data_IF_756472124527
#
_entry.id   IF_756472124527
#
_cell.length_a   1.000
_cell.length_b   1.000
_cell.length_c   1.000
_cell.angle_alpha   90.00
_cell.angle_beta   90.00
_cell.angle_gamma   90.00
#
_symmetry.space_group_name_H-M   'P 1'
#
loop_
_entity.id
_entity.type
_entity.pdbx_description
1 polymer ?
#
# COMPACT_ATOMS: atom_id res chain seq x y z
N UNK A 1 33.00 2.22 4.24
CA UNK A 1 32.56 2.53 5.89
C UNK A 1 30.96 2.77 5.62
N UNK A 2 30.38 1.80 6.29
CA UNK A 2 28.60 1.36 6.38
C UNK A 2 27.41 2.18 6.20
N UNK A 3 27.16 2.31 5.07
CA UNK A 3 25.57 2.76 4.61
C UNK A 3 24.62 1.57 4.71
N UNK A 4 24.77 1.19 6.41
CA UNK A 4 23.33 0.32 6.65
C UNK A 4 21.97 1.61 6.49
N UNK A 5 21.00 0.84 5.69
CA UNK A 5 19.88 2.11 5.46
C UNK A 5 19.39 1.58 6.33
N UNK A 6 19.73 2.87 7.17
CA UNK A 6 18.86 3.04 8.80
C UNK A 6 17.69 4.23 8.67
N UNK A 7 17.29 3.43 7.01
CA UNK A 7 16.18 5.04 7.25
C UNK A 7 14.93 4.58 7.91
N UNK A 8 14.94 4.27 9.23
CA UNK A 8 13.48 3.97 9.46
C UNK A 8 12.33 4.37 8.96
N UNK A 9 12.69 5.42 8.37
CA UNK A 9 11.31 6.06 7.41
C UNK A 9 11.28 6.13 5.34
N UNK A 10 10.86 5.11 5.00
CA UNK A 10 11.48 4.74 3.66
C UNK A 10 10.93 5.89 3.06
N UNK A 11 9.93 6.41 3.08
CA UNK A 11 8.98 7.58 2.48
C UNK A 11 9.03 8.71 3.29
N UNK A 12 9.52 10.02 2.49
CA UNK A 12 8.65 11.03 2.98
C UNK A 12 7.44 11.73 2.98
N UNK A 13 7.02 12.52 3.61
CA UNK A 13 6.00 12.62 3.87
C UNK A 13 5.32 12.96 2.74
N UNK A 14 4.22 13.26 1.58
CA UNK A 14 3.43 13.98 1.04
C UNK A 14 2.24 12.77 -0.06
N UNK A 15 2.48 13.51 -1.17
CA UNK A 15 1.36 12.98 -2.02
C UNK A 15 2.03 11.90 -3.07
N UNK A 16 1.42 10.57 -3.39
CA UNK A 16 1.98 9.91 -3.60
C UNK A 16 0.94 9.35 -4.65
N UNK A 17 1.10 8.72 -5.64
CA UNK A 17 -0.11 7.50 -6.09
C UNK A 17 1.13 6.11 -6.35
N UNK A 18 -0.03 5.26 -6.12
CA UNK A 18 0.33 3.46 -5.36
C UNK A 18 0.01 2.72 -6.86
N UNK A 19 0.89 2.29 -7.23
CA UNK A 19 1.31 1.12 -8.51
C UNK A 19 1.19 -0.18 -7.74
N UNK A 20 0.61 -1.34 -8.74
CA UNK A 20 0.75 -3.01 -8.24
C UNK A 20 1.94 -2.91 -8.85
N UNK A 21 2.80 -3.69 -8.16
CA UNK A 21 4.02 -4.25 -9.07
C UNK A 21 3.84 -6.03 -9.94
N UNK A 22 2.69 -6.25 -9.79
CA UNK A 22 1.62 -6.87 -10.39
C UNK A 22 0.92 -6.10 -11.72
N UNK A 23 0.85 -7.05 -13.05
CA UNK A 23 0.18 -6.56 -13.90
C UNK A 23 -1.30 -7.51 -13.87
N UNK A 24 -2.11 -6.56 -14.22
CA UNK A 24 -3.83 -7.43 -14.17
C UNK A 24 -4.15 -7.52 -15.89
N UNK A 25 -4.30 -8.61 -16.52
CA UNK A 25 -4.07 -8.40 -17.79
C UNK A 25 -2.82 -7.79 -19.14
N UNK A 26 -1.71 -7.84 -18.69
CA UNK A 26 -0.47 -7.12 -18.95
C UNK A 26 -0.77 -5.38 -18.36
N UNK A 27 -2.04 -4.82 -18.13
CA UNK A 27 -2.17 -3.85 -17.41
C UNK A 27 -1.41 -3.03 -15.95
N UNK A 28 -0.84 -1.71 -16.29
CA UNK A 28 0.07 -1.46 -15.06
C UNK A 28 -1.59 -0.81 -14.50
N UNK A 29 -1.31 -1.15 -12.81
CA UNK A 29 -2.96 -0.62 -12.06
C UNK A 29 -2.63 0.08 -10.93
N UNK A 30 -3.42 0.73 -10.42
CA UNK A 30 -3.20 1.91 -9.46
C UNK A 30 -4.52 1.74 -8.24
N UNK A 31 -4.01 1.87 -7.63
CA UNK A 31 -4.87 2.23 -6.14
C UNK A 31 -5.54 3.15 -5.90
N UNK A 32 -7.11 2.89 -5.75
CA UNK A 32 -8.02 3.78 -6.03
C UNK A 32 -8.76 3.26 -5.00
N UNK A 33 -9.58 4.57 -4.08
CA UNK A 33 -10.48 4.78 -3.33
C UNK A 33 -11.79 5.04 -4.15
N UNK A 34 -12.73 4.06 -4.07
CA UNK A 34 -13.92 4.08 -5.25
C UNK A 34 -15.00 5.37 -4.96
N UNK A 35 -14.68 6.17 -3.79
CA UNK A 35 -15.43 7.37 -3.64
C UNK A 35 -15.02 7.56 -2.52
N UNK A 36 -15.14 9.35 -2.37
CA UNK A 36 -14.72 10.13 -1.41
C UNK A 36 -15.47 10.44 -0.40
N UNK A 37 -16.35 8.77 0.53
CA UNK A 37 -17.29 9.10 1.83
C UNK A 37 -16.47 8.19 1.85
N UNK A 38 -16.03 8.08 3.60
CA UNK A 38 -15.72 6.70 4.38
C UNK A 38 -16.81 5.99 3.78
N UNK A 39 -16.35 4.53 4.44
CA UNK A 39 -16.62 3.41 4.10
C UNK A 39 -16.69 2.87 2.44
N UNK A 40 -16.17 3.90 1.90
CA UNK A 40 -15.35 3.15 0.26
C UNK A 40 -14.60 1.94 0.42
N UNK A 41 -14.98 1.04 -0.54
CA UNK A 41 -13.94 -0.10 -0.55
C UNK A 41 -12.80 0.42 -1.68
N UNK A 42 -11.34 0.00 -1.48
CA UNK A 42 -10.56 0.47 -2.10
C UNK A 42 -10.09 -0.84 -3.28
N UNK A 43 -10.06 -0.29 -4.75
CA UNK A 43 -10.00 -1.26 -5.68
C UNK A 43 -8.46 -0.90 -6.50
N UNK A 44 -8.30 -1.39 -7.52
CA UNK A 44 -7.57 -1.00 -8.65
C UNK A 44 -8.10 -0.36 -9.72
N UNK A 45 -7.61 0.03 -10.21
CA UNK A 45 -7.62 0.81 -11.44
C UNK A 45 -6.39 1.31 -12.85
N UNK A 46 -6.86 0.78 -14.02
CA UNK A 46 -5.89 0.77 -15.04
C UNK A 46 -5.95 1.91 -16.01
N UNK A 47 -6.92 3.15 -15.60
CA UNK A 47 -6.78 4.13 -15.84
C UNK A 47 -5.83 5.25 -14.67
N UNK A 48 -4.68 5.54 -14.96
CA UNK A 48 -3.89 6.47 -14.27
C UNK A 48 -4.44 7.72 -13.80
N UNK A 49 -5.70 8.27 -14.46
CA UNK A 49 -6.09 9.79 -14.05
C UNK A 49 -7.47 9.24 -13.10
N UNK A 50 -7.95 8.07 -12.99
CA UNK A 50 -8.73 7.67 -11.59
C UNK A 50 -7.79 7.10 -10.42
N UNK A 51 -6.50 7.05 -10.73
CA UNK A 51 -5.70 6.55 -9.28
C UNK A 51 -6.12 7.53 -8.46
N UNK A 52 -6.46 7.04 -7.13
CA UNK A 52 -6.29 8.29 -6.21
C UNK A 52 -4.80 8.33 -5.90
N UNK A 53 -4.50 9.67 -5.92
CA UNK A 53 -3.67 10.70 -4.84
C UNK A 53 -3.77 10.38 -3.71
N UNK A 54 -2.43 9.59 -2.68
CA UNK A 54 -2.37 8.97 -1.37
C UNK A 54 -1.52 10.34 -0.90
N UNK A 55 -1.97 11.02 0.78
CA UNK A 55 -0.79 11.76 1.52
C UNK A 55 -0.55 10.93 2.56
N UNK A 56 1.01 10.35 2.17
CA UNK A 56 2.00 9.69 3.00
C UNK A 56 2.14 10.50 4.26
N UNK A 57 1.71 10.08 5.67
CA UNK A 57 2.30 10.83 6.86
C UNK A 57 2.61 9.96 7.62
N UNK A 58 4.16 10.30 7.81
CA UNK A 58 4.88 9.20 8.98
C UNK A 58 4.53 9.74 10.47
N UNK A 59 4.26 8.63 11.65
CA UNK A 59 3.90 8.66 13.13
C UNK A 59 5.26 7.75 13.54
N UNK A 60 6.38 8.89 13.87
CA UNK A 60 7.53 7.81 14.47
C UNK A 60 7.58 7.30 16.14
N UNK A 61 6.29 7.99 16.68
CA UNK A 61 6.08 6.73 17.90
C UNK A 61 5.30 5.47 17.55
N UNK A 62 5.13 5.26 16.18
CA UNK A 62 4.72 3.76 16.24
C UNK A 62 5.43 3.41 15.06
N UNK A 63 6.05 3.63 14.19
CA UNK A 63 7.36 3.92 13.01
C UNK A 63 6.40 3.17 12.04
N UNK A 64 5.28 4.07 11.57
CA UNK A 64 4.16 3.99 10.60
C UNK A 64 3.73 4.97 9.87
N UNK A 65 3.44 4.86 8.71
CA UNK A 65 2.43 6.05 8.26
C UNK A 65 0.67 5.57 8.20
N UNK A 66 0.06 6.88 8.36
CA UNK A 66 -1.29 7.22 7.82
C UNK A 66 -1.23 7.78 6.69
N UNK A 67 -1.93 6.97 5.78
CA UNK A 67 -2.34 7.17 4.07
C UNK A 67 -3.33 7.70 4.01
N UNK A 68 -3.33 9.05 3.87
CA UNK A 68 -4.90 9.59 3.48
C UNK A 68 -5.05 9.87 1.99
N UNK A 69 -6.74 9.24 1.63
CA UNK A 69 -6.83 9.94 0.61
C UNK A 69 -7.59 11.50 -0.13
N UNK A 70 -6.15 12.15 -0.97
CA UNK A 70 -6.03 13.41 -1.23
C UNK A 70 -7.02 13.90 -0.89
N UNK A 71 -7.76 15.39 -0.43
CA UNK A 71 -8.79 16.03 -0.42
C UNK A 71 -9.71 15.44 0.04
N UNK A 72 -9.96 14.81 0.99
CA UNK A 72 -10.87 14.06 2.43
C UNK A 72 -10.30 14.06 3.41
N UNK A 73 -11.13 13.67 4.19
CA UNK A 73 -10.43 13.24 5.92
C UNK A 73 -10.53 11.83 5.91
N UNK A 74 -10.01 10.81 4.87
CA UNK A 74 -10.55 9.73 5.06
C UNK A 74 -9.09 9.21 4.96
N UNK A 75 -8.79 7.97 5.22
CA UNK A 75 -7.30 7.10 5.47
C UNK A 75 -8.00 5.58 5.27
N UNK A 76 -6.75 5.01 4.78
CA UNK A 76 -6.42 3.85 4.35
C UNK A 76 -6.70 2.68 5.65
N UNK A 77 -8.03 1.66 5.17
CA UNK A 77 -8.19 1.21 6.49
C UNK A 77 -7.99 -0.48 6.50
N UNK A 78 -7.82 -1.03 7.07
CA UNK A 78 -7.85 -2.16 7.50
C UNK A 78 -8.10 -2.81 8.47
N UNK A 79 -9.70 -2.94 8.48
CA UNK A 79 -10.88 -3.54 9.56
C UNK A 79 -10.31 -4.98 10.27
N UNK A 80 -10.41 -5.00 11.56
CA UNK A 80 -9.69 -6.40 11.99
C UNK A 80 -11.29 -7.40 11.27
N UNK A 81 -11.80 -7.14 11.46
CA UNK A 81 -12.83 -7.97 11.20
C UNK A 81 -13.19 -8.65 9.74
N UNK A 82 -12.54 -8.21 8.62
CA UNK A 82 -12.77 -8.64 7.19
C UNK A 82 -11.05 -8.23 6.79
N UNK A 83 -10.75 -9.12 5.47
CA UNK A 83 -9.79 -9.06 4.78
C UNK A 83 -10.17 -7.52 3.71
N UNK A 84 -11.10 -7.35 3.45
CA UNK A 84 -11.42 -6.24 2.62
C UNK A 84 -10.80 -4.77 3.13
N UNK A 85 -9.69 -4.12 2.28
CA UNK A 85 -9.61 -2.59 2.69
C UNK A 85 -10.64 -1.65 1.95
N UNK A 86 -10.46 -0.50 2.69
CA UNK A 86 -11.08 0.55 2.51
C UNK A 86 -10.84 1.61 2.66
N UNK A 87 -11.82 2.63 2.72
CA UNK A 87 -11.25 4.28 3.46
C UNK A 87 -12.51 4.49 4.27
N UNK A 88 -12.13 5.13 5.49
CA UNK A 88 -12.56 5.18 6.17
C UNK A 88 -12.29 6.65 7.11
N UNK A 89 -13.04 7.26 7.91
CA UNK A 89 -12.86 8.64 8.38
C UNK A 89 -11.82 8.70 9.50
N UNK A 90 -10.43 10.01 9.45
CA UNK A 90 -9.54 9.34 10.16
C UNK A 90 -10.26 9.92 11.71
N UNK A 91 -9.73 9.00 13.18
CA UNK A 91 -10.19 9.39 14.04
C UNK A 91 -9.15 10.38 14.71
N UNK A 92 -9.62 11.04 15.63
CA UNK A 92 -8.22 12.36 16.50
C UNK A 92 -7.09 11.23 16.95
N UNK A 93 -7.43 10.32 17.23
CA UNK A 93 -6.05 9.07 17.97
C UNK A 93 -5.83 8.17 17.21
N UNK A 94 -4.77 7.68 16.77
CA UNK A 94 -3.77 6.93 16.34
C UNK A 94 -4.32 5.17 17.01
N UNK A 95 -4.85 4.95 15.55
CA UNK A 95 -5.74 3.01 15.91
C UNK A 95 -4.97 2.46 14.74
N UNK A 96 -4.73 1.02 15.26
CA UNK A 96 -3.96 0.38 14.86
C UNK A 96 -3.80 0.07 13.10
N UNK A 97 -5.42 -0.29 13.21
CA UNK A 97 -6.40 -0.71 11.54
C UNK A 97 -6.05 0.24 10.52
N UNK A 98 -5.77 1.49 10.86
CA UNK A 98 -5.42 2.80 10.39
C UNK A 98 -3.79 3.39 10.13
N UNK A 99 -2.95 2.59 10.78
CA UNK A 99 -1.46 2.53 10.36
C UNK A 99 -0.78 1.74 9.87
N UNK A 100 0.25 1.61 9.26
CA UNK A 100 0.56 1.04 7.97
C UNK A 100 2.04 1.35 7.78
N UNK A 101 2.87 -0.16 8.67
CA UNK A 101 4.20 -0.14 8.27
C UNK A 101 4.79 -0.65 6.92
N UNK A 102 5.64 0.06 6.36
CA UNK A 102 5.58 0.45 4.99
C UNK A 102 7.57 -0.06 5.36
N UNK A 103 7.61 -1.27 3.96
CA UNK A 103 8.90 -1.38 4.07
C UNK A 103 9.50 -1.62 2.67
N UNK A 104 10.52 -1.23 2.43
CA UNK A 104 11.33 -1.47 0.81
C UNK A 104 12.00 -2.78 1.10
N UNK A 105 11.67 -3.48 -0.32
CA UNK A 105 12.15 -4.76 -0.89
C UNK A 105 13.32 -4.27 -1.89
N UNK A 106 14.58 -4.70 -1.57
CA UNK A 106 15.46 -4.81 -2.47
C UNK A 106 16.00 -5.73 -3.17
N UNK A 107 16.37 -5.88 -4.22
CA UNK A 107 16.74 -7.39 -4.97
C UNK A 107 18.77 -7.01 -4.30
N UNK A 108 19.15 -8.05 -3.63
CA UNK A 108 20.25 -7.31 -3.02
C UNK A 108 21.50 -8.03 -3.70
N UNK A 109 21.25 -8.65 -5.09
CA UNK A 109 22.14 -9.14 -5.88
C UNK A 109 22.09 -7.64 -6.56
N UNK A 110 21.85 -6.85 -6.98
CA UNK A 110 21.66 -5.37 -7.27
C UNK A 110 22.87 -4.85 -7.05
N UNK A 111 23.86 -4.32 -7.08
CA UNK A 111 24.44 -3.27 -6.73
C UNK A 111 23.92 -1.96 -5.95
N UNK A 112 24.41 -1.43 -4.81
CA UNK A 112 23.98 -0.09 -4.35
C UNK A 112 23.70 0.88 -5.07
N UNK A 113 22.84 1.40 -4.91
CA UNK A 113 22.48 2.79 -5.82
C UNK A 113 22.00 2.45 -7.17
N UNK A 114 22.13 1.19 -7.64
CA UNK A 114 21.06 0.81 -8.86
C UNK A 114 19.82 1.03 -8.90
N UNK A 115 19.27 1.81 -10.19
CA UNK A 115 17.90 1.95 -9.98
C UNK A 115 16.82 1.37 -9.81
N UNK A 116 17.37 -0.50 -10.47
CA UNK A 116 16.96 -1.76 -10.27
C UNK A 116 17.14 -2.14 -9.08
N UNK A 117 17.31 -1.66 -7.81
CA UNK A 117 17.71 -2.41 -6.74
C UNK A 117 16.17 -2.77 -6.23
N UNK A 118 15.60 -1.59 -6.27
CA UNK A 118 14.18 -1.43 -5.09
C UNK A 118 12.85 -3.04 -6.12
N UNK A 119 12.59 -3.23 -5.73
CA UNK A 119 11.62 -4.14 -6.24
C UNK A 119 10.43 -3.77 -5.59
N UNK A 120 10.14 -3.27 -4.74
CA UNK A 120 8.86 -2.53 -4.77
C UNK A 120 8.81 -1.79 -3.23
N UNK A 121 7.26 -1.55 -2.57
CA UNK A 121 6.69 -1.75 -1.02
C UNK A 121 5.66 -2.78 -1.09
N UNK A 122 6.11 -2.87 0.63
CA UNK A 122 4.89 -3.85 0.60
C UNK A 122 4.07 -2.57 2.23
N UNK A 123 2.98 -3.31 1.96
CA UNK A 123 2.29 -2.01 3.74
C UNK A 123 1.57 -3.12 4.44
N UNK A 124 1.91 -3.02 5.51
CA UNK A 124 1.03 -4.11 6.34
C UNK A 124 0.47 -3.16 7.38
N UNK A 125 -0.44 -3.52 7.59
CA UNK A 125 -1.71 -2.84 8.90
C UNK A 125 -0.91 -3.14 10.06
N UNK A 126 -0.54 -2.04 11.28
CA UNK A 126 -0.36 -2.62 12.27
C UNK A 126 -1.11 -3.48 13.90
N UNK A 127 -2.94 -3.52 12.86
CA UNK A 127 -3.58 -4.58 13.08
C UNK A 127 -3.14 -5.74 12.91
N UNK A 128 -2.79 -6.51 12.14
CA UNK A 128 -2.56 -7.73 11.48
C UNK A 128 -1.14 -7.90 10.78
N UNK A 129 -0.11 -8.15 11.93
CA UNK A 129 1.51 -7.61 11.35
C UNK A 129 1.87 -8.83 10.25
N UNK A 130 0.91 -9.99 10.31
CA UNK A 130 0.97 -11.11 9.26
C UNK A 130 0.50 -10.89 7.94
N UNK A 131 0.09 -9.96 7.66
CA UNK A 131 -0.37 -9.11 6.72
C UNK A 131 0.14 -8.21 6.11
N UNK A 132 -0.62 -7.71 4.28
CA UNK A 132 -0.20 -7.31 4.07
C UNK A 132 -0.73 -6.59 2.73
N UNK A 133 -0.96 -5.35 2.38
CA UNK A 133 -2.00 -4.92 1.14
C UNK A 133 -1.60 -5.74 0.00
N UNK A 134 -2.20 -6.31 -0.66
CA UNK A 134 -2.43 -7.16 -1.31
C UNK A 134 -3.51 -6.66 -2.47
N UNK A 135 -2.91 -6.18 -3.69
CA UNK A 135 -3.90 -6.73 -5.40
C UNK A 135 -4.44 -7.44 -5.89
N UNK A 136 -5.89 -7.66 -6.17
CA UNK A 136 -6.31 -8.81 -7.14
C UNK A 136 -5.58 -9.24 -8.16
N UNK A 137 -5.53 -10.36 -8.43
CA UNK A 137 -4.76 -11.45 -9.48
C UNK A 137 -5.63 -11.50 -10.47
N UNK A 138 -7.15 -11.74 -10.02
CA UNK A 138 -7.53 -12.50 -11.54
C UNK A 138 -8.14 -10.93 -12.42
N UNK A 139 -8.35 -11.18 -13.61
CA UNK A 139 -8.95 -10.32 -14.70
C UNK A 139 -10.14 -9.58 -14.14
N UNK A 140 -10.51 -8.19 -14.62
CA UNK A 140 -11.73 -7.53 -14.38
C UNK A 140 -12.34 -7.62 -15.32
N UNK A 141 -13.56 -8.35 -14.89
CA UNK A 141 -14.59 -8.27 -15.20
C UNK A 141 -15.29 -6.76 -14.66
N UNK A 142 -15.45 -5.47 -15.47
CA UNK A 142 -16.18 -4.03 -14.87
C UNK A 142 -17.26 -4.22 -13.74
N UNK A 143 -17.71 -5.47 -13.41
CA UNK A 143 -18.73 -5.42 -12.68
C UNK A 143 -18.82 -6.34 -11.15
N UNK A 144 -17.48 -7.09 -10.88
CA UNK A 144 -17.03 -7.61 -9.93
C UNK A 144 -16.20 -7.03 -9.08
N UNK A 145 -16.86 -7.06 -7.70
CA UNK A 145 -16.13 -6.42 -6.39
C UNK A 145 -14.44 -6.99 -6.44
N UNK A 146 -13.41 -6.38 -7.01
CA UNK A 146 -12.08 -6.61 -6.82
C UNK A 146 -11.86 -5.73 -6.04
N UNK A 147 -11.50 -5.74 -4.86
CA UNK A 147 -11.30 -5.21 -3.39
C UNK A 147 -9.88 -5.41 -3.20
N UNK A 148 -9.15 -4.45 -3.18
CA UNK A 148 -7.84 -4.79 -2.37
C UNK A 148 -8.23 -5.20 -1.39
N UNK A 149 -7.04 -6.01 -0.98
CA UNK A 149 -7.03 -6.94 0.45
C UNK A 149 -6.04 -7.27 1.78
N UNK A 150 -6.51 -7.03 3.08
CA UNK A 150 -5.33 -7.49 3.55
C UNK A 150 -5.32 -9.09 3.99
N UNK A 151 -3.97 -9.42 2.96
CA UNK A 151 -4.00 -10.72 3.14
C UNK A 151 -2.38 -11.42 4.30
N UNK A 152 -2.87 -12.82 4.37
CA UNK A 152 -1.18 -12.72 4.82
C UNK A 152 -0.07 -12.97 3.93
N UNK A 153 1.19 -12.37 4.25
CA UNK A 153 2.29 -12.51 3.47
C UNK A 153 2.57 -14.03 3.70
N UNK A 154 2.82 -14.54 2.71
CA UNK A 154 2.99 -15.80 2.20
C UNK A 154 3.59 -16.76 3.87
N UNK A 155 2.60 -17.60 3.78
CA UNK A 155 3.39 -18.69 5.35
C UNK A 155 4.76 -18.84 5.27
N UNK A 156 5.72 -18.61 6.32
CA UNK A 156 6.95 -19.07 6.32
C UNK A 156 8.14 -17.97 6.07
N UNK A 157 7.93 -16.62 6.05
CA UNK A 157 9.17 -15.36 5.59
C UNK A 157 9.30 -16.12 3.79
N UNK A 158 9.01 -16.76 3.15
CA UNK A 158 9.18 -16.39 1.83
C UNK A 158 8.82 -15.35 1.23
N UNK A 159 9.37 -15.12 0.15
CA UNK A 159 9.71 -13.91 -1.02
C UNK A 159 8.37 -13.55 -0.91
N UNK A 160 7.41 -12.35 -0.82
CA UNK A 160 6.44 -11.34 -1.05
C UNK A 160 6.01 -11.57 -2.62
N UNK A 161 4.45 -11.91 -2.79
CA UNK A 161 4.02 -12.36 -4.27
C UNK A 161 3.86 -10.75 -4.72
N UNK A 162 4.15 -10.74 -6.30
CA UNK A 162 4.49 -9.38 -6.97
C UNK A 162 3.17 -8.69 -6.73
N UNK A 163 1.72 -9.10 -6.55
CA UNK A 163 0.54 -8.15 -5.85
C UNK A 163 0.49 -8.16 -4.60
N UNK A 164 1.64 -8.17 -3.84
CA UNK A 164 1.70 -7.83 -2.59
C UNK A 164 2.94 -6.76 -2.59
N UNK A 165 3.61 -6.40 -3.05
CA UNK A 165 4.63 -5.02 -3.59
C UNK A 165 3.79 -4.59 -4.11
N UNK A 166 4.04 -3.40 -4.57
CA UNK A 166 3.44 -2.01 -4.27
C UNK A 166 5.03 -1.20 -4.93
N UNK A 167 4.50 -0.01 -6.05
CA UNK A 167 5.86 0.98 -6.48
C UNK A 167 5.36 2.45 -5.74
N UNK A 168 5.48 3.32 -5.17
CA UNK A 168 5.25 3.91 -4.54
C UNK A 168 5.67 5.32 -5.28
N UNK A 169 5.19 5.92 -5.78
CA UNK A 169 6.17 7.33 -6.60
C UNK A 169 5.25 8.47 -6.25
N UNK A 170 6.11 9.62 -6.40
CA UNK A 170 5.46 10.98 -5.71
C UNK A 170 4.37 11.14 -7.20
N UNK A 171 3.79 11.80 -6.72
CA UNK A 171 2.68 12.54 -7.34
C UNK A 171 2.63 13.93 -7.73
#
# INVERSE_FOLDING_TARGET
>A
MTDIITNLRPLQDGQYKIRSCHLINGNVVYLRARAPNANAGVDVTSNPQAATVWFLSYFPNLASYRIWQHGSNNVLDAPRETENVTVWACPDAPVNWQQWAIRTHVNTNVAAGHPDRVQGYSLTPLSATYCVLTAPTTPVAEHVNQFVKSLPATPGGGDLQMNQLWVIERA
#
